data_IF_942290893454
#
_entry.id   IF_942290893454
#
_cell.length_a   1.000
_cell.length_b   1.000
_cell.length_c   1.000
_cell.angle_alpha   90.00
_cell.angle_beta   90.00
_cell.angle_gamma   90.00
#
_symmetry.space_group_name_H-M   'P 1'
#
loop_
_entity.id
_entity.type
_entity.pdbx_description
1 polymer ?
#
# COMPACT_ATOMS: atom_id res chain seq x y z
N UNK A 1 11.08 48.59 -3.62
CA UNK A 1 11.81 47.79 -4.45
C UNK A 1 12.26 46.68 -3.06
N UNK A 2 12.06 45.38 -3.74
CA UNK A 2 12.83 44.65 -2.43
C UNK A 2 13.34 43.25 -3.39
N UNK A 3 14.19 43.29 -3.28
CA UNK A 3 14.54 42.04 -4.18
C UNK A 3 14.64 40.62 -3.39
N UNK A 4 13.84 40.24 -4.74
CA UNK A 4 13.93 38.92 -4.11
C UNK A 4 14.77 37.84 -4.71
N UNK A 5 15.93 37.65 -3.57
CA UNK A 5 16.08 36.45 -3.33
C UNK A 5 15.95 35.18 -3.63
N UNK A 6 16.27 35.08 -5.21
CA UNK A 6 16.15 33.61 -5.72
C UNK A 6 17.56 32.91 -4.83
N UNK A 7 17.20 32.02 -4.10
CA UNK A 7 17.58 31.08 -3.10
C UNK A 7 17.82 30.13 -4.45
N UNK A 8 18.93 29.65 -4.66
CA UNK A 8 19.42 29.01 -5.51
C UNK A 8 19.80 27.57 -5.48
N UNK A 9 19.40 26.53 -6.05
CA UNK A 9 20.22 25.55 -5.60
C UNK A 9 21.22 25.15 -5.00
N UNK A 10 21.66 24.82 -4.34
CA UNK A 10 22.92 25.06 -3.71
C UNK A 10 23.26 23.60 -3.82
N UNK A 11 23.70 22.71 -4.54
CA UNK A 11 23.88 21.18 -5.07
C UNK A 11 24.98 21.44 -4.50
N UNK A 12 25.57 21.38 -3.02
CA UNK A 12 26.93 20.99 -2.04
C UNK A 12 27.63 19.61 -3.14
N UNK A 13 28.77 20.46 -3.74
CA UNK A 13 29.31 18.83 -4.62
C UNK A 13 30.25 18.00 -3.27
N UNK A 14 30.29 18.05 -2.44
CA UNK A 14 30.93 17.09 -1.11
C UNK A 14 29.65 16.22 -0.94
N UNK A 15 28.57 16.53 -1.27
CA UNK A 15 27.33 15.45 -0.84
C UNK A 15 26.94 13.88 -1.59
N UNK A 16 28.06 13.62 -2.03
CA UNK A 16 27.82 12.25 -2.52
C UNK A 16 26.46 11.67 -2.16
N UNK A 17 25.55 11.27 -2.97
CA UNK A 17 24.31 10.59 -2.54
C UNK A 17 24.57 9.42 -1.54
N UNK A 18 25.65 8.56 -2.34
CA UNK A 18 26.22 7.16 -2.00
C UNK A 18 26.72 7.73 0.10
N UNK A 19 27.11 8.53 0.20
CA UNK A 19 27.65 8.65 1.69
C UNK A 19 26.21 9.27 2.28
N UNK A 20 25.23 9.89 1.92
CA UNK A 20 24.10 10.27 2.30
C UNK A 20 23.28 8.96 2.74
N UNK A 21 23.05 8.05 1.42
CA UNK A 21 22.52 6.71 1.76
C UNK A 21 22.97 6.13 3.02
N UNK A 22 24.41 5.86 3.18
CA UNK A 22 25.45 5.23 4.30
C UNK A 22 24.99 6.00 5.77
N UNK A 23 24.98 6.91 5.27
CA UNK A 23 24.71 7.36 7.24
C UNK A 23 22.90 7.44 7.46
N UNK A 24 22.03 7.99 6.79
CA UNK A 24 21.01 7.46 6.89
C UNK A 24 20.79 6.20 7.01
N UNK A 25 21.23 4.66 6.51
CA UNK A 25 20.99 3.41 6.90
C UNK A 25 21.55 3.26 8.07
N UNK A 26 22.24 4.21 9.13
CA UNK A 26 22.64 4.08 10.54
C UNK A 26 21.42 4.73 11.46
N UNK A 27 20.38 5.97 10.73
CA UNK A 27 19.50 6.24 11.72
C UNK A 27 18.47 5.38 11.79
N UNK A 28 18.29 5.29 13.14
CA UNK A 28 17.38 3.97 13.61
C UNK A 28 15.56 4.67 13.97
N UNK A 29 16.26 5.87 14.46
CA UNK A 29 14.49 6.96 15.26
C UNK A 29 13.68 7.47 13.98
N UNK A 30 12.46 7.07 14.23
CA UNK A 30 11.76 7.97 13.18
C UNK A 30 11.82 9.52 13.41
N UNK A 31 11.86 10.21 14.08
CA UNK A 31 11.97 11.77 14.12
C UNK A 31 13.39 12.12 13.72
N UNK A 32 14.25 11.31 13.59
CA UNK A 32 15.48 11.46 13.52
C UNK A 32 15.80 11.68 11.44
N UNK A 33 14.95 10.65 11.42
CA UNK A 33 14.69 10.36 9.71
C UNK A 33 14.23 11.40 9.81
N UNK A 34 12.84 12.05 9.96
CA UNK A 34 11.77 12.97 9.57
C UNK A 34 12.78 14.49 9.88
N UNK A 35 13.92 14.80 10.72
CA UNK A 35 14.78 15.45 10.32
C UNK A 35 15.58 15.89 9.45
N UNK A 36 16.04 14.38 9.62
CA UNK A 36 16.64 14.39 7.97
C UNK A 36 15.88 14.32 6.68
N UNK A 37 14.89 14.13 6.68
CA UNK A 37 13.88 14.36 5.12
C UNK A 37 13.78 15.94 5.14
N UNK A 38 14.53 16.97 5.98
CA UNK A 38 13.84 18.38 5.84
C UNK A 38 15.36 19.13 5.36
N UNK A 39 16.53 18.40 5.23
CA UNK A 39 17.78 19.00 4.95
C UNK A 39 17.93 19.74 3.40
N UNK A 40 17.73 18.71 2.49
CA UNK A 40 17.68 18.96 1.15
C UNK A 40 17.23 17.91 0.57
N UNK A 41 17.20 17.76 -0.89
CA UNK A 41 16.72 17.39 -2.09
C UNK A 41 17.56 15.78 -1.75
N UNK A 42 18.59 15.31 -1.55
CA UNK A 42 19.21 13.93 -1.65
C UNK A 42 19.04 13.36 -0.39
N UNK A 43 19.13 13.92 1.35
CA UNK A 43 18.83 13.73 2.51
C UNK A 43 17.26 13.48 2.59
N UNK A 44 16.12 14.19 1.82
CA UNK A 44 14.78 14.36 1.61
C UNK A 44 14.38 12.63 0.91
N UNK A 45 15.54 12.21 0.10
CA UNK A 45 14.59 11.46 -1.15
C UNK A 45 15.44 10.11 -0.18
N UNK A 46 16.65 9.87 0.69
CA UNK A 46 17.14 9.03 0.91
C UNK A 46 16.54 8.96 2.46
N UNK A 47 15.99 9.56 3.43
CA UNK A 47 15.53 9.73 4.59
C UNK A 47 13.96 8.99 3.98
N UNK A 48 13.06 9.47 3.40
CA UNK A 48 11.77 9.31 2.90
C UNK A 48 12.22 8.01 2.72
N UNK A 49 12.97 7.17 1.62
CA UNK A 49 13.25 6.12 1.09
C UNK A 49 13.44 4.88 2.60
N UNK A 50 14.26 5.02 3.24
CA UNK A 50 14.10 4.30 4.84
C UNK A 50 13.07 4.23 5.73
N UNK A 51 12.63 5.61 5.57
CA UNK A 51 11.27 5.65 6.79
C UNK A 51 10.03 5.10 5.24
N UNK A 52 9.73 4.92 4.49
CA UNK A 52 8.46 4.16 3.91
C UNK A 52 8.90 2.34 2.79
N UNK A 53 10.18 2.57 2.97
CA UNK A 53 10.51 1.41 2.76
C UNK A 53 10.17 0.03 3.92
N UNK A 54 10.06 0.61 4.88
CA UNK A 54 10.00 -0.36 6.32
C UNK A 54 10.51 -1.86 6.38
N UNK A 55 10.12 -2.62 6.98
CA UNK A 55 10.62 -4.01 7.62
C UNK A 55 9.61 -4.32 8.17
N UNK A 56 10.05 -5.47 7.89
CA UNK A 56 8.61 -6.49 8.63
C UNK A 56 8.37 -6.33 9.93
N UNK A 57 9.36 -5.97 10.48
CA UNK A 57 9.71 -6.15 12.08
C UNK A 57 9.21 -4.66 12.75
N UNK A 58 9.82 -3.81 11.85
CA UNK A 58 9.49 -1.82 12.23
C UNK A 58 8.06 -1.76 12.01
N UNK A 59 6.98 -2.47 12.90
CA UNK A 59 6.03 -1.52 12.67
C UNK A 59 5.72 -0.33 13.09
N UNK A 60 6.42 0.29 13.23
CA UNK A 60 6.84 2.10 13.45
C UNK A 60 6.86 2.33 11.75
N UNK A 61 7.24 2.19 10.84
CA UNK A 61 7.61 2.64 9.68
C UNK A 61 6.67 2.18 8.73
N UNK A 62 5.34 1.28 9.02
CA UNK A 62 4.34 0.85 8.02
C UNK A 62 3.92 2.15 7.81
N UNK A 63 3.29 2.25 6.53
CA UNK A 63 1.92 2.88 6.02
C UNK A 63 1.30 3.34 6.82
N UNK A 64 1.31 4.70 7.20
CA UNK A 64 -0.23 4.80 8.01
C UNK A 64 -1.25 4.56 7.80
N UNK A 65 -1.99 4.90 8.53
CA UNK A 65 -3.65 4.20 8.47
C UNK A 65 -4.57 4.94 7.33
N UNK A 66 -5.40 4.62 7.04
CA UNK A 66 -6.37 5.26 5.98
C UNK A 66 -6.64 7.21 6.18
N UNK A 67 -6.86 7.57 7.20
CA UNK A 67 -7.09 8.85 7.46
C UNK A 67 -5.48 9.58 7.61
N UNK A 68 -4.61 9.27 7.90
CA UNK A 68 -3.07 9.86 7.61
C UNK A 68 -2.88 9.49 6.20
N UNK A 69 -3.58 8.60 5.68
CA UNK A 69 -3.03 8.75 4.20
C UNK A 69 -4.14 9.14 3.30
N UNK A 70 -5.43 9.84 3.69
CA UNK A 70 -6.14 10.43 3.21
C UNK A 70 -5.36 12.11 3.37
N UNK A 71 -5.31 12.99 4.79
CA UNK A 71 -4.39 13.64 4.89
C UNK A 71 -3.11 13.93 3.99
N UNK A 72 -1.84 13.17 3.81
CA UNK A 72 -1.08 13.33 3.25
C UNK A 72 -1.68 13.57 1.40
N UNK A 73 -2.50 12.50 0.83
CA UNK A 73 -2.87 12.61 -0.75
C UNK A 73 -3.66 14.31 -0.82
N UNK A 74 -4.14 14.32 0.28
CA UNK A 74 -5.01 16.08 -0.28
C UNK A 74 -4.14 17.02 -0.20
N UNK A 75 -3.27 17.03 1.11
CA UNK A 75 -1.91 17.88 1.28
C UNK A 75 -0.98 18.07 -0.09
N UNK A 76 -0.88 16.87 -0.81
CA UNK A 76 -0.13 17.10 -1.78
C UNK A 76 -0.24 15.75 -2.78
N UNK A 77 -1.19 15.18 -3.86
CA UNK A 77 -0.82 14.60 -4.77
C UNK A 77 0.62 14.14 -5.08
N UNK A 78 1.45 15.38 -5.46
CA UNK A 78 2.30 15.04 -6.14
C UNK A 78 3.58 14.37 -5.19
N UNK A 79 3.43 14.51 -4.13
CA UNK A 79 4.26 14.35 -2.99
C UNK A 79 3.97 12.98 -2.63
N UNK A 80 2.57 12.54 -2.19
CA UNK A 80 1.72 11.48 -2.10
C UNK A 80 2.34 10.14 -3.20
N UNK A 81 2.50 10.36 -4.32
CA UNK A 81 2.87 9.68 -5.47
C UNK A 81 4.17 9.25 -5.18
N UNK A 82 5.17 10.28 -5.03
CA UNK A 82 6.32 9.90 -4.72
C UNK A 82 6.61 9.27 -3.92
N UNK A 83 6.42 9.45 -2.67
CA UNK A 83 6.41 9.02 -0.95
C UNK A 83 5.64 6.88 -1.69
N UNK A 84 4.58 7.02 -1.94
CA UNK A 84 4.00 5.84 -1.89
C UNK A 84 5.06 5.12 -3.33
N UNK A 85 5.65 5.45 -4.22
CA UNK A 85 7.07 4.77 -5.01
C UNK A 85 7.79 4.45 -4.00
N UNK A 86 8.10 4.46 -2.69
CA UNK A 86 9.13 3.71 -1.52
C UNK A 86 8.22 2.70 -1.17
N UNK A 87 7.61 2.83 -0.83
CA UNK A 87 6.31 1.69 -0.26
C UNK A 87 6.68 0.49 -0.48
N UNK A 88 7.42 -0.24 -0.17
CA UNK A 88 7.66 -1.85 0.03
C UNK A 88 6.20 -2.71 0.19
N UNK A 89 5.57 -2.04 1.39
CA UNK A 89 4.88 -2.98 2.37
C UNK A 89 3.60 -2.06 2.95
N UNK A 90 2.08 -2.19 2.09
CA UNK A 90 1.34 -1.30 2.13
C UNK A 90 -0.01 -1.92 2.82
N UNK A 91 -0.33 -1.21 3.93
CA UNK A 91 -1.52 -1.60 4.98
C UNK A 91 -2.31 -0.56 4.50
N UNK A 92 -3.65 -1.23 4.30
CA UNK A 92 -4.61 -0.48 4.50
C UNK A 92 -5.86 -1.00 5.01
N UNK A 93 -5.39 -0.27 6.41
CA UNK A 93 -5.92 0.24 7.79
C UNK A 93 -6.93 1.21 8.26
N UNK A 94 -8.08 0.95 8.74
CA UNK A 94 -8.33 2.28 10.07
C UNK A 94 -7.22 2.44 11.26
N UNK A 95 -7.19 3.76 11.65
CA UNK A 95 -6.70 3.43 12.95
C UNK A 95 -7.69 2.55 13.78
N UNK A 96 -8.98 2.28 13.81
CA UNK A 96 -9.70 1.78 14.88
C UNK A 96 -10.67 1.71 13.91
N UNK A 97 -10.59 -0.01 13.45
CA UNK A 97 -12.27 -0.95 12.64
C UNK A 97 -13.43 -0.97 13.80
N UNK A 98 -14.57 -0.36 12.81
CA UNK A 98 -15.68 -0.38 13.81
C UNK A 98 -16.24 -1.65 13.74
N UNK A 99 -17.30 -1.87 14.63
CA UNK A 99 -18.36 -2.59 14.46
C UNK A 99 -19.68 -2.54 13.34
N UNK A 100 -19.63 -3.45 12.29
CA UNK A 100 -20.58 -2.91 11.41
C UNK A 100 -21.91 -3.80 12.27
N UNK A 101 -23.04 -3.06 12.65
CA UNK A 101 -24.44 -3.34 13.66
C UNK A 101 -25.09 -3.54 12.90
N UNK A 102 -25.05 -3.75 11.53
CA UNK A 102 -26.35 -3.66 10.44
C UNK A 102 -25.65 -5.01 9.98
N UNK A 103 -24.75 -5.45 9.93
CA UNK A 103 -24.37 -6.76 9.43
C UNK A 103 -25.46 -7.75 10.94
N UNK A 104 -26.46 -8.41 10.94
CA UNK A 104 -27.09 -9.57 11.41
C UNK A 104 -27.28 -11.35 10.22
N UNK A 105 -26.87 -11.87 11.20
CA UNK A 105 -26.71 -11.83 12.47
C UNK A 105 -25.37 -11.94 13.50
N UNK A 106 -24.25 -11.93 12.56
CA UNK A 106 -22.63 -11.64 12.61
C UNK A 106 -22.34 -9.98 13.14
N UNK A 107 -21.62 -9.98 13.91
CA UNK A 107 -21.35 -8.57 14.09
C UNK A 107 -19.82 -8.59 13.58
N UNK A 108 -19.46 -8.16 12.24
CA UNK A 108 -18.30 -7.98 11.46
C UNK A 108 -17.95 -6.88 11.73
N UNK A 109 -16.19 -6.87 11.58
CA UNK A 109 -15.54 -5.37 11.45
C UNK A 109 -15.50 -5.41 10.19
N UNK A 110 -15.63 -4.02 10.14
CA UNK A 110 -15.66 -2.58 8.66
C UNK A 110 -14.67 -1.90 8.88
N UNK A 111 -14.69 -1.03 7.63
CA UNK A 111 -13.03 0.10 7.49
C UNK A 111 -14.45 0.89 7.14
N UNK A 112 -15.45 2.04 8.04
CA UNK A 112 -16.32 3.04 7.30
C UNK A 112 -15.59 4.17 6.67
N UNK A 113 -13.69 4.15 7.03
CA UNK A 113 -13.18 5.10 6.10
C UNK A 113 -12.76 4.68 5.10
N UNK A 114 -13.43 5.75 4.09
CA UNK A 114 -12.55 6.24 2.70
C UNK A 114 -11.41 6.13 2.01
N UNK A 115 -10.74 5.27 2.02
CA UNK A 115 -9.32 5.45 1.17
C UNK A 115 -9.45 6.59 -0.19
N UNK A 116 -9.08 7.96 -0.06
CA UNK A 116 -9.34 8.92 -1.20
C UNK A 116 -8.37 8.37 -2.29
N UNK A 117 -7.29 7.95 -2.27
CA UNK A 117 -6.93 7.43 -3.24
C UNK A 117 -7.49 6.43 -4.35
N UNK A 118 -7.99 5.61 -3.68
CA UNK A 118 -8.63 4.52 -4.01
C UNK A 118 -10.28 5.01 -4.82
N UNK A 119 -10.61 6.26 -4.93
CA UNK A 119 -12.15 7.24 -5.82
C UNK A 119 -11.69 7.15 -7.25
N UNK A 120 -10.68 7.22 -7.43
CA UNK A 120 -10.27 7.56 -8.78
C UNK A 120 -8.96 6.69 -9.45
N UNK A 121 -9.29 6.07 -10.43
CA UNK A 121 -8.29 4.66 -11.13
C UNK A 121 -7.03 5.57 -11.23
N UNK A 122 -6.65 6.91 -11.77
CA UNK A 122 -5.86 7.51 -11.76
C UNK A 122 -5.14 7.40 -10.39
N UNK A 123 -5.34 7.47 -9.15
CA UNK A 123 -4.85 7.59 -7.88
C UNK A 123 -5.03 6.59 -7.38
N UNK A 124 -5.55 5.41 -7.86
CA UNK A 124 -4.90 4.09 -6.81
C UNK A 124 -4.30 3.52 -7.41
N UNK A 125 -3.86 3.54 -8.93
CA UNK A 125 -3.02 3.19 -9.46
C UNK A 125 -1.49 3.79 -8.90
N UNK A 126 -1.57 4.80 -8.45
CA UNK A 126 -0.12 5.64 -7.72
C UNK A 126 -0.11 4.93 -6.61
N UNK A 127 -1.44 4.37 -5.51
CA UNK A 127 -0.97 3.90 -4.74
C UNK A 127 -0.94 2.46 -4.45
N UNK A 128 -1.48 1.87 -5.30
CA UNK A 128 -1.18 -0.16 -5.47
C UNK A 128 -0.49 -0.52 -6.33
N UNK A 129 -0.10 0.03 -7.60
CA UNK A 129 1.10 -0.21 -8.71
C UNK A 129 1.82 1.04 -8.49
N UNK A 130 2.48 1.45 -7.58
CA UNK A 130 3.89 2.28 -7.33
C UNK A 130 5.05 2.46 -8.38
N UNK A 131 5.40 3.34 -9.07
CA UNK A 131 6.32 3.29 -10.24
C UNK A 131 7.28 3.03 -9.27
N UNK A 132 8.32 1.76 -9.97
CA UNK A 132 10.02 1.38 -9.85
C UNK A 132 9.42 -0.21 -9.24
N UNK A 133 10.07 -0.40 -7.84
CA UNK A 133 10.05 -1.92 -7.30
C UNK A 133 8.17 -2.26 -6.98
N UNK A 134 7.32 -1.54 -7.50
CA UNK A 134 6.06 -1.90 -6.64
C UNK A 134 5.82 -2.46 -5.77
N UNK A 135 4.92 -2.95 -5.12
CA UNK A 135 4.54 -3.28 -3.72
C UNK A 135 5.14 -4.62 -3.60
N UNK A 136 5.69 -5.42 -3.00
CA UNK A 136 6.27 -6.89 -2.31
C UNK A 136 4.87 -7.50 -1.82
N UNK A 137 3.91 -6.40 -0.57
CA UNK A 137 3.30 -7.12 -0.21
C UNK A 137 1.97 -5.98 0.15
N UNK A 138 0.83 -6.32 0.07
CA UNK A 138 -0.64 -5.76 0.08
C UNK A 138 -1.28 -6.36 1.74
N UNK A 139 -1.87 -5.50 1.94
CA UNK A 139 -2.55 -6.03 3.81
C UNK A 139 -3.94 -5.04 3.52
N UNK A 140 -5.23 -5.57 3.84
CA UNK A 140 -6.25 -5.27 3.27
C UNK A 140 -7.42 -5.86 4.63
N UNK A 141 -7.12 -6.16 5.43
CA UNK A 141 -7.86 -6.88 6.61
C UNK A 141 -9.61 -6.45 6.58
N UNK A 142 -10.26 -5.47 6.61
CA UNK A 142 -11.22 -5.22 6.22
C UNK A 142 -12.00 -4.44 5.49
N UNK A 143 -13.38 -4.93 5.31
CA UNK A 143 -14.06 -4.35 4.16
C UNK A 143 -13.90 -2.36 3.84
N UNK A 144 -13.46 -2.10 3.43
CA UNK A 144 -14.05 -0.55 3.22
C UNK A 144 -15.35 -0.56 2.33
N UNK A 145 -15.99 -0.40 3.88
CA UNK A 145 -17.38 0.12 3.24
C UNK A 145 -17.50 1.55 2.05
N UNK A 146 -18.52 1.37 0.76
CA UNK A 146 -18.82 2.46 0.17
C UNK A 146 -17.56 2.65 -1.10
N UNK A 147 -16.34 1.73 -0.70
CA UNK A 147 -15.74 1.77 -1.77
C UNK A 147 -16.23 0.69 -2.94
N UNK A 148 -15.99 1.51 -3.77
CA UNK A 148 -16.43 0.21 -5.54
C UNK A 148 -14.50 0.31 -5.74
N UNK A 149 -15.04 -1.31 -5.70
CA UNK A 149 -13.82 -1.79 -6.06
C UNK A 149 -13.34 -3.10 -7.55
N UNK A 150 -14.95 -2.70 -7.95
CA UNK A 150 -15.36 -3.51 -9.42
C UNK A 150 -14.30 -2.54 -10.20
N UNK A 151 -14.28 -1.33 -10.78
CA UNK A 151 -13.51 -0.62 -11.47
C UNK A 151 -11.83 -0.63 -10.57
N UNK A 152 -11.61 -1.63 -10.04
CA UNK A 152 -9.76 -1.68 -9.87
C UNK A 152 -9.47 -2.83 -9.17
N UNK A 153 -10.65 -3.78 -9.29
CA UNK A 153 -9.99 -5.08 -8.82
C UNK A 153 -9.00 -5.63 -9.56
N UNK A 154 -8.42 -4.94 -10.90
CA UNK A 154 -6.65 -5.28 -11.42
C UNK A 154 -5.33 -5.14 -10.81
N UNK A 155 -5.76 -3.85 -9.88
CA UNK A 155 -5.01 -3.28 -9.29
C UNK A 155 -4.67 -3.95 -7.31
N UNK A 156 -5.81 -4.69 -7.13
CA UNK A 156 -5.40 -5.56 -6.05
C UNK A 156 -4.46 -6.47 -5.48
N UNK A 157 -3.95 -7.22 -6.97
CA UNK A 157 -3.27 -7.95 -7.40
C UNK A 157 -2.29 -7.59 -8.38
N UNK A 158 -1.13 -7.05 -8.16
CA UNK A 158 0.19 -7.17 -9.36
C UNK A 158 1.18 -8.25 -9.19
N UNK A 159 1.76 -8.54 -10.57
CA UNK A 159 3.49 -9.33 -10.83
C UNK A 159 4.29 -8.82 -9.53
N UNK A 160 4.05 -8.23 -8.91
CA UNK A 160 4.95 -7.74 -7.96
C UNK A 160 4.79 -8.00 -5.97
N UNK A 161 3.33 -8.49 -6.17
CA UNK A 161 3.07 -8.66 -5.42
C UNK A 161 3.21 -10.30 -4.23
N UNK A 162 3.98 -10.55 -3.36
CA UNK A 162 4.54 -11.65 -3.13
C UNK A 162 3.39 -12.24 -1.77
N UNK A 163 3.20 -11.32 -1.17
CA UNK A 163 2.40 -11.77 0.43
C UNK A 163 1.29 -10.65 0.13
N UNK A 164 -0.01 -11.48 0.46
CA UNK A 164 -1.07 -10.87 0.27
C UNK A 164 -2.10 -11.20 1.60
N UNK A 165 -2.77 -10.12 2.23
CA UNK A 165 -3.57 -10.51 3.58
C UNK A 165 -5.07 -9.28 3.25
N UNK A 166 -6.01 -10.41 3.23
CA UNK A 166 -7.16 -9.78 3.03
C UNK A 166 -8.57 -10.16 3.64
N UNK A 167 -9.53 -8.97 3.98
CA UNK A 167 -10.75 -9.63 3.68
C UNK A 167 -11.34 -10.92 2.85
N UNK A 168 -11.97 -12.39 2.89
CA UNK A 168 -12.54 -13.06 2.33
C UNK A 168 -13.46 -12.41 1.73
N UNK A 169 -13.88 -11.05 1.38
CA UNK A 169 -14.43 -10.41 0.76
C UNK A 169 -14.21 -10.03 -0.58
N UNK A 170 -12.90 -9.74 -0.39
CA UNK A 170 -12.42 -9.57 -1.81
C UNK A 170 -11.46 -11.02 -2.62
N UNK A 171 -11.77 -12.19 -1.93
CA UNK A 171 -11.19 -13.09 -2.65
C UNK A 171 -12.49 -13.34 -4.25
N UNK A 172 -13.85 -12.93 -4.07
CA UNK A 172 -14.04 -12.82 -5.04
C UNK A 172 -14.40 -12.18 -5.95
N UNK A 173 -13.60 -10.95 -5.70
CA UNK A 173 -13.11 -9.36 -6.54
C UNK A 173 -11.71 -10.00 -7.05
N UNK A 174 -10.77 -10.70 -6.67
CA UNK A 174 -9.46 -10.95 -7.15
C UNK A 174 -9.93 -11.91 -8.08
N UNK A 175 -11.04 -13.10 -8.09
CA UNK A 175 -11.38 -13.77 -9.59
C UNK A 175 -12.44 -13.10 -10.41
N UNK A 176 -13.38 -12.49 -10.16
CA UNK A 176 -13.97 -11.46 -10.94
C UNK A 176 -13.10 -10.54 -11.36
N UNK A 177 -11.97 -10.15 -12.09
CA UNK A 177 -11.46 -8.77 -12.23
C UNK A 177 -10.97 -9.55 -13.66
N UNK A 178 -11.43 -8.77 -14.72
CA UNK A 178 -11.57 -8.96 -16.33
C UNK A 178 -10.16 -8.56 -16.30
N UNK A 179 -9.50 -9.76 -17.54
CA UNK A 179 -8.15 -9.65 -17.83
C UNK A 179 -7.91 -8.43 -19.10
N UNK A 180 -8.60 -7.31 -18.77
CA UNK A 180 -9.07 -5.92 -19.80
C UNK A 180 -8.31 -4.89 -19.44
N UNK A 181 -6.29 -5.08 -19.38
CA UNK A 181 -6.54 -3.70 -19.54
C UNK A 181 -5.02 -3.96 -20.15
N UNK A 182 -4.28 -3.85 -21.75
CA UNK A 182 -3.68 -3.25 -22.42
C UNK A 182 -2.06 -3.88 -22.27
N UNK A 183 -2.11 -5.22 -22.01
CA UNK A 183 -1.14 -6.26 -21.85
C UNK A 183 -1.03 -7.46 -21.66
N UNK A 184 -0.35 -8.45 -21.74
CA UNK A 184 0.25 -9.80 -21.76
C UNK A 184 0.17 -10.71 -20.52
N UNK A 185 -1.10 -10.13 -19.39
CA UNK A 185 -1.20 -10.80 -18.13
C UNK A 185 -2.21 -11.33 -18.69
N UNK A 186 -1.93 -13.33 -18.42
CA UNK A 186 -2.76 -14.42 -18.57
C UNK A 186 -3.47 -13.82 -17.30
N UNK A 187 -4.97 -14.46 -16.52
CA UNK A 187 -4.94 -15.03 -15.41
C UNK A 187 -4.25 -15.97 -14.22
N UNK A 188 -3.37 -17.18 -15.12
CA UNK A 188 -2.28 -17.39 -14.77
C UNK A 188 -1.17 -16.72 -13.74
N UNK A 189 -0.52 -15.69 -14.56
CA UNK A 189 0.53 -14.84 -14.53
C UNK A 189 0.32 -13.86 -13.35
N UNK A 190 -1.11 -13.31 -13.28
CA UNK A 190 -1.72 -12.40 -11.98
C UNK A 190 -1.19 -12.82 -10.63
N UNK A 191 -1.48 -14.44 -10.29
CA UNK A 191 -1.30 -15.47 -9.15
C UNK A 191 0.35 -15.69 -8.99
N UNK A 192 0.82 -15.52 -10.14
CA UNK A 192 2.11 -16.42 -10.67
C UNK A 192 3.69 -15.78 -9.19
N UNK A 193 3.05 -14.87 -8.83
CA UNK A 193 4.45 -14.27 -7.76
C UNK A 193 3.84 -14.18 -6.28
N UNK A 194 2.92 -14.91 -6.47
CA UNK A 194 2.13 -14.64 -4.94
C UNK A 194 2.45 -15.84 -4.42
N UNK A 195 2.80 -16.08 -2.72
CA UNK A 195 3.91 -16.91 -2.11
C UNK A 195 3.11 -16.94 -0.62
N UNK A 196 2.37 -15.80 -0.56
CA UNK A 196 1.52 -16.32 0.96
C UNK A 196 0.41 -15.60 0.91
N UNK A 197 -0.58 -16.21 1.45
CA UNK A 197 -2.19 -15.62 1.29
C UNK A 197 -2.66 -15.91 2.80
N UNK A 198 -3.05 -14.82 3.54
CA UNK A 198 -3.52 -14.56 4.91
C UNK A 198 -4.90 -14.38 4.15
N UNK A 199 -5.61 -14.86 4.50
CA UNK A 199 -7.56 -14.36 4.34
C UNK A 199 -7.95 -14.40 6.09
N UNK A 200 -8.67 -12.93 6.01
CA UNK A 200 -9.15 -12.70 6.98
C UNK A 200 -10.98 -12.77 7.30
N UNK A 201 -11.50 -14.11 8.06
CA UNK A 201 -13.20 -14.58 7.76
C UNK A 201 -13.52 -13.49 8.86
N UNK A 202 -13.83 -11.78 8.54
CA UNK A 202 -14.36 -11.27 9.33
C UNK A 202 -16.31 -11.60 9.23
N UNK A 203 -16.73 -11.97 8.74
CA UNK A 203 -18.16 -12.58 8.99
C UNK A 203 -18.30 -14.36 8.79
N UNK A 204 -19.55 -14.53 9.53
CA UNK A 204 -19.72 -15.90 9.70
C UNK A 204 -20.22 -16.91 8.01
N UNK A 205 -19.95 -16.09 7.20
CA UNK A 205 -20.30 -16.37 5.54
C UNK A 205 -19.77 -17.90 5.77
N UNK A 206 -20.94 -19.00 5.72
CA UNK A 206 -20.25 -20.17 5.25
C UNK A 206 -19.71 -20.62 3.66
N UNK A 207 -19.64 -19.52 2.23
CA UNK A 207 -19.47 -19.30 1.53
C UNK A 207 -17.89 -19.42 1.51
N UNK A 208 -17.11 -20.47 1.21
CA UNK A 208 -15.95 -20.45 0.59
C UNK A 208 -15.49 -20.52 -0.50
N UNK A 209 -16.14 -20.75 -1.87
CA UNK A 209 -16.35 -21.17 -3.20
C UNK A 209 -15.24 -20.01 -3.78
N UNK A 210 -15.38 -18.88 -3.37
CA UNK A 210 -14.63 -17.89 -3.66
C UNK A 210 -13.22 -17.64 -3.24
N UNK A 211 -13.35 -18.40 -2.26
CA UNK A 211 -11.41 -18.75 -1.46
C UNK A 211 -10.93 -19.97 -2.26
N UNK A 212 -11.75 -21.47 -2.31
CA UNK A 212 -11.42 -22.54 -2.76
C UNK A 212 -10.67 -22.12 -4.10
N UNK A 213 -11.78 -21.64 -5.38
CA UNK A 213 -11.23 -21.04 -6.55
C UNK A 213 -9.86 -20.29 -6.51
N UNK A 214 -9.64 -19.19 -5.37
CA UNK A 214 -8.62 -18.48 -5.39
C UNK A 214 -7.15 -19.26 -5.52
N UNK A 215 -7.27 -20.31 -4.01
CA UNK A 215 -6.86 -21.11 -3.56
C UNK A 215 -6.24 -21.99 -5.22
N UNK A 216 -6.98 -22.62 -5.92
CA UNK A 216 -6.71 -23.08 -7.20
C UNK A 216 -6.09 -22.80 -8.23
N UNK A 217 -5.84 -21.14 -8.14
CA UNK A 217 -5.46 -20.35 -8.92
C UNK A 217 -3.44 -20.11 -8.76
N UNK A 218 -3.53 -20.34 -7.02
CA UNK A 218 -2.32 -19.63 -6.75
C UNK A 218 -1.03 -20.70 -6.28
N UNK A 219 -0.21 -20.71 -6.24
CA UNK A 219 1.13 -21.60 -6.00
C UNK A 219 1.81 -21.37 -4.83
N UNK A 220 0.74 -20.84 -3.62
CA UNK A 220 1.18 -20.58 -2.08
C UNK A 220 1.91 -21.47 -1.46
N UNK A 221 2.90 -21.29 -0.93
CA UNK A 221 4.16 -21.71 0.26
C UNK A 221 3.43 -21.73 0.93
N UNK A 222 2.65 -20.44 1.58
CA UNK A 222 1.56 -20.52 2.89
C UNK A 222 0.81 -20.13 2.25
N UNK A 223 -0.56 -20.83 3.25
CA UNK A 223 -1.99 -19.90 3.60
C UNK A 223 -2.44 -19.85 5.02
N UNK A 224 -2.51 -18.96 4.98
CA UNK A 224 -3.59 -18.68 6.52
C UNK A 224 -4.66 -18.27 6.56
N UNK A 225 -6.16 -18.53 6.82
CA UNK A 225 -7.10 -18.22 7.46
C UNK A 225 -7.09 -17.86 9.01
N UNK A 226 -7.74 -16.72 9.11
CA UNK A 226 -7.79 -16.31 10.44
C UNK A 226 -9.30 -15.72 10.60
#
# INVERSE_FOLDING_TARGET
MMAAVSRGNVSNPLLLPEIVASVINNVHMVPDLLSCACVNHIWNVAALKKLYKGSLNDMQFRTPHIGLLNCLFVASRKRFARNMSFVKHLLLSPEEPAIDKMALPDRRLICYEKCRALRHRKYAELLLRPQGRGLASLVIPFEIQGQDWSLMSDLLLTPTIEYLAIDKYYCKLLLASPSSSQGLITPADKFSNLKALTVYQSNSDPNIDGLCRLLERCNLQFFHLE
#
